data_IF_675440093824
#
_entry.id   IF_675440093824
#
_cell.length_a   1.000
_cell.length_b   1.000
_cell.length_c   1.000
_cell.angle_alpha   90.00
_cell.angle_beta   90.00
_cell.angle_gamma   90.00
#
_symmetry.space_group_name_H-M   'P 1'
#
loop_
_entity.id
_entity.type
_entity.pdbx_description
1 polymer ?
#
# COMPACT_ATOMS: atom_id res chain seq x y z
N UNK A 1 -28.16 2.06 57.16
CA UNK A 1 -28.88 1.06 56.45
C UNK A 1 -28.95 0.92 55.46
N UNK A 2 -28.98 -0.11 54.70
CA UNK A 2 -28.62 -1.85 55.35
C UNK A 2 -27.60 -2.20 54.88
N UNK A 3 -27.02 -3.31 55.39
CA UNK A 3 -26.31 -5.05 54.62
C UNK A 3 -26.98 -5.84 54.07
N UNK A 4 -26.01 -6.87 53.49
CA UNK A 4 -26.30 -8.63 53.71
C UNK A 4 -27.23 -8.93 52.45
N UNK A 5 -27.62 -10.12 51.87
CA UNK A 5 -26.43 -11.26 52.12
C UNK A 5 -26.56 -12.14 50.97
N UNK A 6 -25.55 -13.08 51.03
CA UNK A 6 -25.45 -14.19 50.11
C UNK A 6 -26.04 -15.25 50.62
N UNK A 7 -26.67 -16.62 49.89
CA UNK A 7 -27.33 -17.82 51.05
C UNK A 7 -27.61 -18.48 48.94
N UNK A 8 -27.17 -19.53 48.75
CA UNK A 8 -26.70 -21.09 49.33
C UNK A 8 -28.00 -22.28 48.32
N UNK A 9 -27.51 -22.46 47.31
CA UNK A 9 -27.72 -24.26 47.08
C UNK A 9 -29.10 -24.74 46.61
N UNK A 10 -29.25 -25.71 45.45
CA UNK A 10 -30.14 -26.60 45.37
C UNK A 10 -29.08 -28.04 44.75
N UNK A 11 -29.16 -28.86 45.06
CA UNK A 11 -28.51 -29.99 44.50
C UNK A 11 -29.55 -30.78 43.44
N UNK A 12 -29.45 -31.36 42.62
CA UNK A 12 -29.73 -32.57 41.64
C UNK A 12 -29.40 -33.19 40.74
N UNK A 13 -28.95 -34.23 40.15
CA UNK A 13 -29.25 -35.00 38.40
C UNK A 13 -28.40 -35.66 38.02
N UNK A 14 -27.98 -37.20 38.85
CA UNK A 14 -27.15 -38.10 38.19
C UNK A 14 -27.98 -38.65 36.90
N UNK A 15 -27.06 -38.39 35.56
CA UNK A 15 -27.33 -39.50 34.96
C UNK A 15 -25.75 -39.91 34.48
N UNK A 16 -25.20 -41.53 34.69
CA UNK A 16 -24.71 -42.09 34.20
C UNK A 16 -24.97 -42.81 33.01
N UNK A 17 -24.65 -42.79 31.58
CA UNK A 17 -24.48 -43.27 30.43
C UNK A 17 -23.71 -44.03 30.35
N UNK A 18 -22.97 -45.34 29.94
CA UNK A 18 -21.80 -46.61 29.86
C UNK A 18 -22.21 -46.65 28.07
N UNK A 19 -21.42 -46.06 27.67
CA UNK A 19 -21.62 -46.67 26.40
C UNK A 19 -19.94 -47.43 26.20
N UNK A 20 -20.29 -48.66 26.55
CA UNK A 20 -19.23 -50.37 26.16
C UNK A 20 -19.17 -50.37 24.66
N UNK A 21 -18.48 -49.76 24.34
CA UNK A 21 -18.07 -50.37 22.54
C UNK A 21 -17.23 -51.07 22.50
N UNK A 22 -17.43 -52.86 22.55
CA UNK A 22 -16.06 -53.39 22.32
C UNK A 22 -16.08 -53.24 20.56
N UNK A 23 -14.88 -53.08 20.33
CA UNK A 23 -14.12 -53.53 18.69
C UNK A 23 -12.96 -54.34 18.92
N UNK A 24 -13.07 -55.58 18.62
CA UNK A 24 -11.77 -56.52 18.60
C UNK A 24 -11.87 -56.94 17.32
N UNK A 25 -10.15 -56.49 17.28
CA UNK A 25 -8.52 -57.35 16.84
C UNK A 25 -9.37 -57.16 15.18
N UNK A 26 -8.15 -56.24 14.04
CA UNK A 26 -7.66 -57.36 13.27
C UNK A 26 -6.11 -56.45 13.00
N UNK A 27 -5.37 -56.74 13.26
CA UNK A 27 -3.72 -56.38 13.16
C UNK A 27 -3.42 -57.75 11.63
N UNK A 28 -3.59 -56.62 10.44
CA UNK A 28 -2.51 -56.72 9.89
C UNK A 28 -2.26 -56.35 8.50
N UNK A 29 -1.34 -55.01 8.02
CA UNK A 29 -0.52 -55.72 7.38
C UNK A 29 0.22 -54.16 6.67
N UNK A 30 1.31 -53.98 6.31
CA UNK A 30 1.99 -53.00 5.62
C UNK A 30 1.63 -53.02 4.87
N UNK A 31 1.50 -51.17 4.23
CA UNK A 31 2.30 -50.87 2.73
C UNK A 31 2.71 -49.26 3.26
N UNK A 32 3.58 -49.18 3.46
CA UNK A 32 4.05 -47.72 3.14
C UNK A 32 4.11 -47.21 1.88
N UNK A 33 3.03 -46.63 1.30
CA UNK A 33 3.18 -45.81 0.27
C UNK A 33 3.44 -44.79 0.75
N UNK A 34 4.65 -44.79 0.14
CA UNK A 34 5.42 -42.81 -0.21
C UNK A 34 4.67 -42.03 -1.08
N UNK A 35 4.07 -41.31 -0.36
CA UNK A 35 3.18 -40.24 -0.90
C UNK A 35 4.19 -39.58 -1.41
N UNK A 36 4.26 -39.30 -3.01
CA UNK A 36 5.09 -39.06 -4.09
C UNK A 36 4.59 -37.55 -3.51
N UNK A 37 5.55 -36.78 -2.79
CA UNK A 37 6.12 -35.26 -2.90
C UNK A 37 6.00 -34.52 -4.28
N UNK A 38 4.93 -34.12 -4.71
CA UNK A 38 4.38 -33.51 -6.06
C UNK A 38 5.72 -33.09 -6.48
N UNK A 39 6.81 -33.28 -6.71
CA UNK A 39 8.01 -32.78 -7.73
C UNK A 39 7.42 -31.29 -8.45
N UNK A 40 7.49 -30.38 -8.12
CA UNK A 40 7.32 -29.36 -9.20
C UNK A 40 7.24 -29.47 -10.50
N UNK A 41 6.42 -29.29 -10.50
CA UNK A 41 6.01 -29.46 -11.84
C UNK A 41 6.03 -28.03 -12.64
N UNK A 42 6.69 -28.39 -13.81
CA UNK A 42 7.40 -27.22 -14.81
C UNK A 42 6.71 -26.21 -14.41
N UNK A 43 7.69 -24.73 -13.98
CA UNK A 43 7.01 -23.74 -13.40
C UNK A 43 6.36 -23.21 -14.68
N UNK A 44 5.17 -22.96 -15.21
CA UNK A 44 4.56 -22.28 -16.34
C UNK A 44 3.70 -20.89 -15.64
N UNK A 45 4.65 -19.99 -16.24
CA UNK A 45 4.86 -18.50 -16.05
C UNK A 45 3.20 -18.28 -16.27
N UNK A 46 2.27 -17.50 -15.71
CA UNK A 46 1.08 -17.12 -15.16
C UNK A 46 1.36 -15.75 -16.32
N UNK A 47 0.08 -15.46 -17.21
CA UNK A 47 0.07 -14.03 -18.25
C UNK A 47 -0.27 -12.93 -17.13
N UNK A 48 -0.07 -12.28 -16.55
CA UNK A 48 -0.55 -11.30 -15.49
C UNK A 48 -1.78 -10.94 -16.00
N UNK A 49 -2.06 -10.47 -16.76
CA UNK A 49 -3.62 -9.59 -17.92
C UNK A 49 -4.64 -10.96 -17.63
N UNK A 50 -4.25 -12.22 -17.50
CA UNK A 50 -5.50 -13.27 -17.82
C UNK A 50 -6.21 -13.32 -16.86
N UNK A 51 -6.42 -12.56 -15.86
CA UNK A 51 -7.54 -12.46 -14.37
C UNK A 51 -8.38 -11.07 -14.39
N UNK A 52 -9.59 -11.41 -13.58
CA UNK A 52 -10.32 -10.21 -13.25
C UNK A 52 -11.02 -9.31 -14.43
N UNK A 53 -11.17 -8.00 -14.12
CA UNK A 53 -11.72 -7.01 -14.99
C UNK A 53 -10.88 -5.94 -14.89
N UNK A 54 -10.85 -4.95 -15.46
CA UNK A 54 -10.00 -3.39 -15.62
C UNK A 54 -11.27 -2.34 -15.66
N UNK A 55 -10.62 -0.70 -15.64
CA UNK A 55 -11.52 0.55 -15.43
C UNK A 55 -10.28 1.11 -16.86
N UNK A 56 -9.83 0.05 -17.25
CA UNK A 56 -8.54 1.09 -18.45
C UNK A 56 -9.33 2.10 -19.16
N UNK A 57 -9.94 3.24 -19.18
CA UNK A 57 -10.39 4.25 -20.47
C UNK A 57 -11.80 4.46 -20.06
N UNK A 58 -11.89 4.11 -18.55
CA UNK A 58 -13.53 4.15 -18.33
C UNK A 58 -13.86 4.97 -17.11
N UNK A 59 -14.82 5.49 -16.75
CA UNK A 59 -14.90 6.78 -15.98
C UNK A 59 -14.48 6.27 -14.50
N UNK A 60 -13.75 6.94 -13.79
CA UNK A 60 -13.62 6.93 -12.26
C UNK A 60 -15.17 6.77 -11.56
N UNK A 61 -15.31 5.61 -11.13
CA UNK A 61 -16.70 5.41 -10.22
C UNK A 61 -16.88 6.38 -9.38
N UNK A 62 -18.13 6.48 -9.16
CA UNK A 62 -18.42 7.22 -7.63
C UNK A 62 -18.38 6.57 -6.21
N UNK A 63 -17.97 7.43 -5.36
CA UNK A 63 -17.47 6.68 -4.26
C UNK A 63 -17.70 7.78 -3.03
N UNK A 64 -17.21 6.73 -2.01
CA UNK A 64 -17.54 7.36 -0.46
C UNK A 64 -16.27 7.72 -0.37
N UNK A 65 -16.33 9.15 0.30
CA UNK A 65 -15.53 9.84 0.51
C UNK A 65 -14.50 9.46 1.68
N UNK A 66 -13.38 9.38 2.39
CA UNK A 66 -12.61 8.86 3.60
C UNK A 66 -13.26 9.84 4.58
N UNK A 67 -13.28 11.00 4.68
CA UNK A 67 -14.35 11.63 6.04
C UNK A 67 -15.06 10.96 6.09
N UNK A 68 -16.45 10.31 5.50
CA UNK A 68 -17.78 9.49 5.61
C UNK A 68 -16.95 8.43 6.20
N UNK A 69 -16.51 7.46 5.59
CA UNK A 69 -15.87 6.89 6.39
C UNK A 69 -14.97 6.65 7.68
N UNK A 70 -14.54 8.04 8.21
CA UNK A 70 -13.89 8.15 9.57
C UNK A 70 -14.79 7.98 10.19
N UNK A 71 -16.26 8.79 10.13
CA UNK A 71 -17.25 8.46 10.73
C UNK A 71 -17.20 7.22 11.73
N UNK A 72 -17.33 6.53 11.01
CA UNK A 72 -16.77 5.15 11.77
C UNK A 72 -16.01 4.38 12.02
N UNK A 73 -14.97 4.76 11.16
CA UNK A 73 -13.54 3.99 11.79
C UNK A 73 -12.99 5.40 12.27
N UNK A 74 -13.24 6.36 13.15
CA UNK A 74 -12.71 7.49 13.92
C UNK A 74 -11.67 6.95 15.05
N UNK A 75 -12.51 5.61 15.55
CA UNK A 75 -11.21 5.36 16.56
C UNK A 75 -10.36 5.14 16.78
N UNK A 76 -10.29 3.54 16.04
CA UNK A 76 -9.33 2.97 15.30
C UNK A 76 -7.98 3.39 14.14
N UNK A 77 -8.59 4.01 13.46
CA UNK A 77 -7.86 4.69 12.50
C UNK A 77 -7.69 6.31 12.15
N UNK A 78 -8.64 6.78 12.67
CA UNK A 78 -8.60 8.30 12.83
C UNK A 78 -7.20 9.13 13.23
N UNK A 79 -7.00 8.84 14.41
CA UNK A 79 -5.98 9.04 14.71
C UNK A 79 -4.33 8.62 14.45
N UNK A 80 -4.16 7.44 14.01
CA UNK A 80 -3.29 7.22 13.09
C UNK A 80 -3.23 7.42 12.00
N UNK A 81 -4.30 7.49 11.07
CA UNK A 81 -3.90 8.18 9.80
C UNK A 81 -3.17 9.42 9.60
N UNK A 82 -3.33 10.60 10.13
CA UNK A 82 -2.63 11.72 9.99
C UNK A 82 -1.10 11.91 10.40
N UNK A 83 -0.78 10.50 10.65
CA UNK A 83 0.72 10.61 10.91
C UNK A 83 1.12 8.83 9.85
N UNK A 84 0.10 8.55 9.51
CA UNK A 84 0.60 7.38 8.75
C UNK A 84 1.37 8.17 7.09
N UNK A 85 2.66 7.15 6.68
CA UNK A 85 3.22 7.57 5.80
C UNK A 85 2.54 7.79 4.17
N UNK A 86 1.33 7.04 4.03
CA UNK A 86 0.41 7.59 3.05
C UNK A 86 0.00 8.51 3.07
N UNK A 87 -1.00 8.77 4.29
CA UNK A 87 -1.62 10.16 4.50
C UNK A 87 -1.26 11.21 4.58
N UNK A 88 0.23 10.80 4.86
CA UNK A 88 0.99 12.32 4.52
C UNK A 88 1.69 12.74 3.65
N UNK A 89 1.55 11.97 2.82
CA UNK A 89 2.28 11.55 1.57
C UNK A 89 2.11 12.51 0.25
N UNK A 90 0.91 13.66 0.84
CA UNK A 90 0.71 15.08 0.36
C UNK A 90 -0.05 15.75 1.44
N UNK A 91 0.67 16.97 1.62
CA UNK A 91 -0.31 17.60 2.90
C UNK A 91 -0.68 18.95 2.72
N UNK A 92 -1.99 19.74 3.14
CA UNK A 92 -1.86 21.21 2.92
C UNK A 92 -1.37 22.14 3.92
N UNK A 93 -1.06 23.73 4.43
CA UNK A 93 -0.36 24.10 4.88
C UNK A 93 -0.42 24.13 6.01
N UNK A 94 -1.77 23.79 6.42
CA UNK A 94 -2.33 23.67 7.86
C UNK A 94 -2.06 22.66 8.74
N UNK A 95 -1.67 21.13 8.35
CA UNK A 95 -0.93 19.73 8.45
C UNK A 95 0.62 19.56 8.36
N UNK A 96 1.07 20.33 7.41
CA UNK A 96 2.49 20.72 7.68
C UNK A 96 2.84 22.07 7.29
N UNK A 97 2.74 22.63 8.97
CA UNK A 97 2.94 24.27 9.36
C UNK A 97 4.76 24.17 9.19
N UNK A 98 5.32 23.33 9.23
CA UNK A 98 6.73 22.92 9.11
C UNK A 98 7.15 23.69 7.77
N UNK A 99 6.68 22.91 6.66
CA UNK A 99 6.96 22.87 5.26
C UNK A 99 6.49 24.77 4.43
N UNK A 100 5.26 24.57 5.18
CA UNK A 100 4.74 26.10 4.73
C UNK A 100 6.07 27.53 5.69
N UNK A 101 6.53 27.29 6.62
CA UNK A 101 7.26 27.92 7.24
C UNK A 101 8.56 28.22 6.17
N UNK A 102 9.24 26.48 5.95
CA UNK A 102 10.28 26.35 4.98
C UNK A 102 10.27 27.53 3.72
N UNK A 103 8.49 27.41 2.80
CA UNK A 103 8.55 28.02 1.27
C UNK A 103 8.76 29.66 1.87
N UNK A 104 8.33 30.12 3.30
CA UNK A 104 8.43 31.58 3.32
C UNK A 104 9.43 32.32 3.93
N UNK A 105 10.70 31.24 4.10
CA UNK A 105 11.86 31.84 5.14
C UNK A 105 12.76 32.04 3.77
N UNK A 106 14.13 32.78 4.37
CA UNK A 106 14.44 33.71 3.96
C UNK A 106 15.62 32.82 3.12
N UNK A 107 16.09 32.86 1.96
CA UNK A 107 16.53 32.02 0.61
C UNK A 107 16.13 30.78 -0.29
N UNK A 108 14.68 31.09 0.33
CA UNK A 108 13.43 30.45 -0.76
C UNK A 108 13.27 30.79 -1.50
N UNK A 109 13.11 30.19 -2.89
CA UNK A 109 12.78 31.12 -4.52
C UNK A 109 11.68 31.98 -3.59
N UNK A 110 11.39 33.31 -4.68
CA UNK A 110 10.15 33.90 -4.17
C UNK A 110 8.73 33.14 -4.58
N UNK A 111 8.98 32.67 -5.84
CA UNK A 111 7.60 31.84 -5.80
C UNK A 111 6.99 30.47 -5.07
N UNK A 112 8.46 30.27 -4.44
CA UNK A 112 7.73 29.18 -2.88
C UNK A 112 6.59 29.45 -1.94
N UNK A 113 6.56 30.83 -1.75
CA UNK A 113 5.49 31.46 -0.87
C UNK A 113 4.23 31.74 -1.84
N UNK A 114 3.83 30.81 -2.79
CA UNK A 114 2.68 30.42 -3.30
C UNK A 114 2.24 29.39 -3.19
N UNK A 115 3.11 28.29 -2.43
CA UNK A 115 2.57 26.90 -1.95
C UNK A 115 1.65 26.69 -1.14
N UNK A 116 0.73 26.07 -0.91
CA UNK A 116 -0.11 25.65 -0.28
C UNK A 116 -0.03 24.46 -0.19
N UNK A 117 0.21 23.46 -1.15
CA UNK A 117 0.77 22.34 -0.91
C UNK A 117 1.67 21.85 -0.59
N UNK A 118 2.06 20.42 -0.11
CA UNK A 118 3.29 20.02 0.14
C UNK A 118 3.33 18.27 -0.23
N UNK A 119 4.55 17.53 -1.09
CA UNK A 119 5.01 16.46 -1.11
C UNK A 119 6.05 16.10 -1.21
N UNK A 120 6.49 14.97 -0.49
CA UNK A 120 7.54 14.81 0.50
C UNK A 120 7.25 14.40 1.73
N UNK A 121 8.67 14.18 2.20
CA UNK A 121 8.91 14.08 3.25
C UNK A 121 10.47 13.90 4.01
N UNK A 122 11.00 12.99 4.36
CA UNK A 122 12.38 12.96 4.94
C UNK A 122 13.53 13.35 4.69
N UNK A 123 13.95 13.87 3.14
CA UNK A 123 14.55 14.03 2.54
C UNK A 123 14.22 15.15 1.49
N UNK A 124 12.95 15.07 1.26
CA UNK A 124 13.09 16.52 -0.17
C UNK A 124 11.85 17.14 0.05
N UNK A 125 10.85 17.63 0.11
CA UNK A 125 9.73 18.67 0.04
C UNK A 125 9.69 19.60 -1.85
N UNK A 126 8.56 18.75 -2.10
CA UNK A 126 8.39 19.48 -3.34
C UNK A 126 6.96 20.54 -2.87
N UNK A 127 6.82 21.77 -3.81
CA UNK A 127 5.52 22.64 -3.71
C UNK A 127 4.57 22.58 -4.59
N UNK A 128 3.66 22.55 -4.37
CA UNK A 128 2.60 22.47 -5.40
C UNK A 128 1.70 23.84 -4.88
N UNK A 129 0.69 24.31 -5.94
CA UNK A 129 -0.09 24.96 -5.79
C UNK A 129 -1.46 24.98 -6.69
N UNK A 130 -2.47 25.09 -6.11
CA UNK A 130 -3.82 24.52 -6.99
C UNK A 130 -4.15 25.34 -8.73
N UNK A 131 -4.00 24.94 -9.66
CA UNK A 131 -3.74 25.24 -10.65
C UNK A 131 -5.16 25.05 -12.05
N UNK A 132 -6.36 24.79 -11.03
CA UNK A 132 -7.97 24.54 -11.70
C UNK A 132 -8.51 23.84 -10.89
N UNK A 133 -9.59 23.18 -10.82
CA UNK A 133 -10.44 22.16 -10.04
C UNK A 133 -9.89 20.84 -10.28
N UNK A 134 -9.24 20.07 -9.30
CA UNK A 134 -9.04 18.56 -9.40
C UNK A 134 -7.14 18.66 -10.42
N UNK A 135 -6.47 20.07 -10.07
CA UNK A 135 -4.99 20.01 -10.82
C UNK A 135 -4.67 20.97 -9.43
N UNK A 136 -3.04 20.22 -9.68
CA UNK A 136 -2.03 21.28 -8.97
C UNK A 136 -0.64 21.69 -10.44
N UNK A 137 -0.31 22.45 -9.78
CA UNK A 137 1.03 23.48 -10.22
C UNK A 137 2.18 22.64 -9.73
N UNK A 138 3.24 21.52 -10.04
CA UNK A 138 4.44 21.78 -9.56
C UNK A 138 5.26 22.60 -9.31
N UNK A 139 5.72 23.13 -8.25
CA UNK A 139 6.88 24.11 -8.69
C UNK A 139 8.37 23.10 -8.97
N UNK A 140 9.34 23.51 -9.99
CA UNK A 140 10.96 23.32 -10.61
C UNK A 140 11.45 23.04 -9.04
N UNK A 141 11.55 23.96 -8.38
CA UNK A 141 12.51 24.34 -7.65
C UNK A 141 11.68 23.15 -6.05
N UNK A 142 12.86 22.90 -5.24
CA UNK A 142 12.32 22.00 -4.12
C UNK A 142 13.38 22.09 -3.19
N UNK A 143 13.13 21.85 -1.84
CA UNK A 143 13.68 22.00 -0.55
C UNK A 143 14.69 20.42 -0.27
N UNK A 144 16.20 20.32 -0.27
CA UNK A 144 16.26 18.99 0.12
C UNK A 144 16.76 19.58 2.15
N UNK A 145 16.33 18.19 2.70
CA UNK A 145 16.27 18.58 4.21
C UNK A 145 17.31 17.57 4.66
N UNK A 146 17.81 17.70 5.61
CA UNK A 146 19.00 16.77 6.28
C UNK A 146 18.13 15.80 6.94
N UNK A 147 18.66 14.72 7.64
CA UNK A 147 18.42 14.04 8.81
C UNK A 147 17.79 14.11 9.87
N UNK A 148 17.75 15.99 10.25
CA UNK A 148 17.26 16.68 11.52
C UNK A 148 16.14 17.31 10.87
N UNK A 149 15.34 16.93 9.56
CA UNK A 149 14.83 18.08 9.04
C UNK A 149 14.81 19.09 8.64
N UNK A 150 15.83 19.79 9.09
CA UNK A 150 16.09 21.30 8.15
C UNK A 150 16.67 21.21 7.18
N UNK A 151 16.24 22.60 6.71
CA UNK A 151 17.00 22.60 5.01
C UNK A 151 18.16 22.25 5.21
N UNK A 152 18.52 21.72 4.03
CA UNK A 152 20.15 21.57 3.70
C UNK A 152 20.62 22.67 2.60
N UNK A 153 19.27 22.72 1.59
CA UNK A 153 19.70 23.67 0.36
C UNK A 153 18.44 23.37 -0.39
N UNK A 154 17.90 24.67 -1.12
CA UNK A 154 17.47 24.63 -2.33
C UNK A 154 17.59 24.21 -3.33
N UNK A 155 16.98 23.67 -4.27
CA UNK A 155 17.57 22.57 -5.76
C UNK A 155 16.88 23.32 -6.38
N UNK A 156 17.34 23.82 -7.57
CA UNK A 156 16.91 24.76 -8.78
C UNK A 156 16.09 26.39 -8.39
N UNK A 157 16.20 26.99 -7.60
CA UNK A 157 16.25 28.05 -6.62
C UNK A 157 16.01 28.85 -7.81
N UNK A 158 17.38 29.25 -8.65
CA UNK A 158 17.35 30.37 -9.48
C UNK A 158 16.28 30.38 -10.29
N UNK A 159 15.66 29.56 -11.13
CA UNK A 159 15.12 29.41 -12.26
C UNK A 159 13.56 28.46 -11.55
N UNK A 160 13.60 28.73 -10.93
CA UNK A 160 12.08 28.17 -10.03
C UNK A 160 11.09 28.46 -11.07
N UNK A 161 10.49 27.61 -11.40
CA UNK A 161 8.52 27.81 -12.48
C UNK A 161 8.02 27.11 -11.75
N UNK A 162 6.63 27.64 -11.80
CA UNK A 162 5.20 26.49 -11.27
C UNK A 162 4.96 26.13 -13.14
N UNK A 163 4.99 24.27 -12.76
CA UNK A 163 4.41 23.48 -14.06
C UNK A 163 3.47 22.97 -14.04
N UNK A 164 2.53 23.49 -14.79
CA UNK A 164 0.73 23.20 -14.56
C UNK A 164 0.47 21.75 -14.92
N UNK A 165 1.10 20.77 -15.39
CA UNK A 165 1.13 19.78 -16.18
C UNK A 165 2.17 18.46 -15.04
N UNK A 166 3.31 19.11 -14.96
CA UNK A 166 3.99 17.89 -14.41
C UNK A 166 3.87 17.26 -13.65
N UNK A 167 2.49 17.73 -12.55
CA UNK A 167 2.06 17.04 -11.57
C UNK A 167 1.53 15.73 -11.97
N UNK A 168 0.35 16.48 -12.92
CA UNK A 168 -0.89 15.26 -12.99
C UNK A 168 -0.09 14.28 -14.26
N UNK A 169 0.89 14.75 -14.60
CA UNK A 169 1.47 13.69 -15.96
C UNK A 169 2.46 12.67 -15.18
N UNK A 170 2.92 13.22 -13.67
CA UNK A 170 4.15 12.10 -12.84
C UNK A 170 3.18 11.56 -11.73
N UNK A 171 2.86 12.11 -11.03
CA UNK A 171 2.56 11.62 -9.63
C UNK A 171 0.85 11.72 -8.87
N UNK A 172 0.53 12.54 -9.82
CA UNK A 172 -1.10 12.53 -9.26
C UNK A 172 -1.58 10.92 -9.28
N UNK A 173 -1.45 10.16 -9.72
CA UNK A 173 -2.07 8.84 -10.02
C UNK A 173 -1.32 7.80 -8.41
N UNK A 174 -0.17 8.77 -7.83
CA UNK A 174 0.15 8.05 -6.15
C UNK A 174 0.05 8.95 -5.25
N UNK A 175 -0.50 10.30 -5.09
CA UNK A 175 -0.26 11.01 -4.08
C UNK A 175 -1.76 11.96 -4.46
N UNK A 176 -2.76 11.20 -5.19
CA UNK A 176 -4.25 11.53 -4.85
C UNK A 176 -5.08 10.73 -4.92
N UNK A 177 -6.19 10.87 -4.79
CA UNK A 177 -7.61 9.93 -4.54
C UNK A 177 -8.15 10.45 -6.37
N UNK A 178 -8.91 9.36 -6.85
CA UNK A 178 -10.02 9.73 -7.64
C UNK A 178 -9.22 9.79 -8.98
N UNK A 179 -8.24 9.80 -9.26
CA UNK A 179 -7.56 10.31 -10.65
C UNK A 179 -8.24 9.86 -12.25
N UNK A 180 -8.70 10.77 -12.82
CA UNK A 180 -8.90 10.76 -14.23
C UNK A 180 -7.79 10.62 -14.84
N UNK A 181 -6.92 10.00 -15.35
CA UNK A 181 -6.06 9.72 -16.36
C UNK A 181 -5.97 10.32 -17.88
N UNK A 182 -7.41 10.76 -18.23
CA UNK A 182 -7.34 11.58 -19.36
C UNK A 182 -7.54 13.41 -19.24
N UNK A 183 -7.79 13.83 -17.85
CA UNK A 183 -8.07 15.34 -17.74
C UNK A 183 -7.05 15.35 -16.70
N UNK A 184 -6.59 14.48 -16.36
CA UNK A 184 -5.45 14.35 -15.03
C UNK A 184 -5.51 15.20 -13.89
N UNK A 185 -6.93 14.91 -13.90
CA UNK A 185 -8.04 15.81 -12.44
C UNK A 185 -7.78 14.51 -11.53
N UNK A 186 -7.72 15.19 -10.47
CA UNK A 186 -8.68 14.23 -9.03
C UNK A 186 -9.54 14.70 -8.09
N UNK A 187 -10.20 13.91 -7.55
CA UNK A 187 -11.30 14.14 -6.90
C UNK A 187 -10.80 14.95 -5.09
N UNK A 188 -9.58 14.31 -4.79
CA UNK A 188 -8.90 14.72 -3.34
C UNK A 188 -7.34 14.50 -3.45
N UNK A 189 -6.84 15.20 -2.62
CA UNK A 189 -5.61 15.54 -2.61
C UNK A 189 -5.08 14.49 -1.42
N UNK A 190 -3.88 13.85 -1.67
CA UNK A 190 -3.51 13.20 -0.92
C UNK A 190 -3.77 11.06 -1.06
N UNK A 191 -3.65 10.38 -0.70
CA UNK A 191 -4.59 9.02 -0.69
C UNK A 191 -5.40 9.15 0.35
N UNK A 192 -6.66 8.26 -0.04
CA UNK A 192 -7.44 8.89 0.74
C UNK A 192 -8.12 7.08 1.26
N UNK A 193 -9.09 6.43 1.93
CA UNK A 193 -9.33 5.16 2.18
C UNK A 193 -9.74 4.46 0.62
N UNK A 194 -10.69 5.56 -0.28
CA UNK A 194 -11.06 4.52 -1.85
C UNK A 194 -9.72 4.29 -2.19
N UNK A 195 -8.41 4.49 -2.00
CA UNK A 195 -7.19 4.52 -3.06
C UNK A 195 -6.67 2.94 -2.51
N UNK A 196 -7.29 2.37 -1.35
CA UNK A 196 -6.82 1.06 -0.49
C UNK A 196 -8.61 0.17 -1.25
N UNK A 197 -9.26 1.01 -0.78
CA UNK A 197 -10.19 -0.10 -0.18
C UNK A 197 -12.00 -0.21 -1.66
N UNK A 198 -11.79 1.12 -2.24
CA UNK A 198 -12.04 0.91 -3.86
C UNK A 198 -13.70 1.78 -3.26
N UNK A 199 -14.81 1.13 -4.11
CA UNK A 199 -15.80 1.37 -4.18
C UNK A 199 -16.23 0.25 -3.20
N UNK A 200 -16.49 0.74 -2.29
CA UNK A 200 -17.25 0.45 -0.40
C UNK A 200 -18.38 -0.53 -0.84
N UNK A 201 -19.05 -1.69 -0.44
CA UNK A 201 -19.97 -2.35 0.18
C UNK A 201 -20.74 -1.82 0.99
N UNK A 202 -21.88 -0.95 0.98
CA UNK A 202 -22.26 -1.05 2.72
C UNK A 202 -22.68 -1.17 3.25
N UNK A 203 -23.21 -3.07 3.17
CA UNK A 203 -23.25 -3.78 4.24
C UNK A 203 -21.81 -4.07 4.55
N UNK A 204 -20.63 -3.69 4.36
CA UNK A 204 -19.21 -4.37 5.07
C UNK A 204 -19.62 -4.50 6.21
N UNK A 205 -20.57 -3.16 6.49
CA UNK A 205 -20.85 -3.18 8.64
C UNK A 205 -21.41 -4.36 9.28
N UNK A 206 -22.37 -5.13 7.71
CA UNK A 206 -23.09 -6.76 8.38
C UNK A 206 -21.78 -7.40 7.97
N UNK A 207 -21.21 -7.67 7.12
CA UNK A 207 -19.97 -8.69 6.64
C UNK A 207 -18.65 -7.72 6.16
N UNK A 208 -17.59 -7.61 6.88
CA UNK A 208 -16.33 -7.13 6.50
C UNK A 208 -15.61 -8.14 5.38
N UNK A 209 -16.19 -9.70 4.99
CA UNK A 209 -15.70 -10.07 3.77
C UNK A 209 -16.28 -8.95 2.89
N UNK A 210 -17.17 -7.93 2.71
CA UNK A 210 -17.50 -7.49 1.16
C UNK A 210 -16.79 -6.26 1.30
N UNK A 211 -15.37 -5.95 2.44
CA UNK A 211 -14.44 -4.79 2.37
C UNK A 211 -13.05 -5.64 1.76
N UNK A 212 -12.37 -4.66 0.12
CA UNK A 212 -11.00 -5.43 0.17
C UNK A 212 -9.84 -4.94 1.65
N UNK A 213 -8.71 -5.79 1.36
CA UNK A 213 -7.88 -5.65 2.25
C UNK A 213 -8.55 -5.89 4.02
N UNK A 214 -9.39 -6.51 4.09
CA UNK A 214 -9.87 -7.31 5.15
C UNK A 214 -9.26 -8.64 5.68
N UNK A 215 -9.44 -8.70 6.95
CA UNK A 215 -8.89 -9.92 7.55
C UNK A 215 -9.58 -11.27 6.35
N UNK A 216 -10.37 -11.01 6.29
CA UNK A 216 -11.08 -12.12 5.56
C UNK A 216 -11.00 -12.53 3.74
N UNK A 217 -10.40 -11.37 3.54
CA UNK A 217 -9.85 -11.31 2.07
C UNK A 217 -8.49 -11.26 2.22
N UNK A 218 -7.85 -11.82 3.15
CA UNK A 218 -6.12 -12.07 2.98
C UNK A 218 -5.38 -12.87 1.88
N UNK A 219 -5.99 -13.64 1.30
CA UNK A 219 -5.90 -14.82 0.49
C UNK A 219 -6.10 -14.05 -1.19
N UNK A 220 -6.30 -12.98 -1.41
CA UNK A 220 -6.89 -12.56 -2.36
C UNK A 220 -5.64 -11.93 -2.97
N UNK A 221 -4.54 -12.51 -3.37
CA UNK A 221 -3.64 -12.19 -3.61
C UNK A 221 -3.09 -11.28 -4.28
N UNK A 222 -3.63 -11.88 -5.88
CA UNK A 222 -3.69 -10.96 -6.88
C UNK A 222 -4.34 -9.38 -7.05
N UNK A 223 -5.49 -9.57 -6.44
CA UNK A 223 -6.40 -8.37 -5.78
C UNK A 223 -5.41 -7.35 -5.09
N UNK A 224 -5.14 -7.81 -3.84
CA UNK A 224 -3.98 -7.12 -2.54
C UNK A 224 -2.65 -6.34 -3.64
N UNK A 225 -1.97 -7.58 -4.63
CA UNK A 225 -0.99 -7.13 -5.49
C UNK A 225 -1.30 -6.30 -6.42
N UNK A 226 -2.17 -5.69 -7.10
CA UNK A 226 -2.93 -5.06 -8.05
C UNK A 226 -2.88 -3.55 -7.27
N UNK A 227 -3.30 -3.93 -5.65
CA UNK A 227 -3.69 -2.54 -4.94
C UNK A 227 -2.71 -1.65 -4.66
N UNK A 228 -1.36 -2.62 -3.98
CA UNK A 228 -0.38 -1.75 -3.99
C UNK A 228 0.39 -1.48 -4.71
N UNK A 229 0.32 -2.55 -6.15
CA UNK A 229 1.17 -2.24 -7.10
C UNK A 229 1.16 -1.01 -8.24
N UNK A 230 -0.45 -0.26 -8.00
CA UNK A 230 -0.88 0.83 -8.62
C UNK A 230 0.39 2.02 -7.97
N UNK A 231 0.65 2.18 -7.33
CA UNK A 231 1.51 2.91 -6.59
C UNK A 231 3.02 2.79 -7.04
N UNK A 232 3.35 1.47 -5.81
CA UNK A 232 4.63 0.91 -5.84
C UNK A 232 5.44 0.42 -7.11
N UNK A 233 4.75 0.17 -7.82
CA UNK A 233 5.56 -0.32 -9.12
C UNK A 233 6.20 0.76 -10.09
N UNK A 234 6.77 1.69 -9.55
CA UNK A 234 7.64 2.85 -10.06
C UNK A 234 8.62 2.61 -11.21
N UNK A 235 7.91 3.33 -11.96
CA UNK A 235 8.61 2.97 -13.70
C UNK A 235 7.85 1.58 -14.54
N UNK A 236 6.57 1.23 -13.98
CA UNK A 236 5.55 1.01 -14.71
C UNK A 236 4.99 2.24 -15.62
N UNK A 237 3.95 1.26 -16.43
CA UNK A 237 3.64 2.60 -17.50
C UNK A 237 2.18 1.88 -18.06
N UNK A 238 1.04 2.92 -17.59
CA UNK A 238 0.14 2.46 -18.78
C UNK A 238 0.34 2.36 -20.04
N UNK A 239 -0.52 1.09 -21.18
CA UNK A 239 -0.54 1.26 -22.01
C UNK A 239 -1.08 1.88 -22.88
N UNK A 240 -2.45 1.84 -22.23
CA UNK A 240 -3.18 3.44 -22.55
C UNK A 240 -3.32 4.43 -22.98
N UNK A 241 -2.19 5.03 -21.92
CA UNK A 241 -2.03 6.83 -21.57
C UNK A 241 -0.68 7.01 -21.58
N UNK A 242 0.38 5.93 -21.46
CA UNK A 242 1.79 6.07 -21.71
C UNK A 242 2.16 6.52 -19.81
N UNK A 243 1.45 7.10 -18.77
CA UNK A 243 1.53 7.64 -17.56
C UNK A 243 2.41 6.52 -17.11
N UNK A 244 2.65 7.01 -15.83
CA UNK A 244 3.44 6.42 -14.90
C UNK A 244 2.98 5.39 -13.73
N UNK A 245 1.48 5.64 -14.03
CA UNK A 245 0.30 5.24 -13.34
C UNK A 245 -0.65 4.68 -13.71
N UNK A 246 -1.88 3.79 -13.46
CA UNK A 246 -2.80 3.09 -14.19
C UNK A 246 -3.62 3.88 -14.89
N UNK A 247 -4.00 3.65 -15.84
CA UNK A 247 -5.42 4.61 -16.37
C UNK A 247 -6.94 3.88 -15.43
N UNK A 248 -6.97 4.95 -14.20
CA UNK A 248 -8.19 4.27 -13.93
C UNK A 248 -8.63 3.49 -13.48
N UNK A 249 -7.64 2.86 -12.65
CA UNK A 249 -7.37 1.68 -11.40
C UNK A 249 -8.63 1.71 -10.58
N UNK A 250 -8.95 0.73 -10.63
CA UNK A 250 -10.42 0.78 -8.88
C UNK A 250 -9.53 -0.78 -8.42
N UNK A 251 -9.85 -0.28 -6.86
CA UNK A 251 -9.62 -1.52 -6.04
C UNK A 251 -10.55 -2.77 -6.62
N UNK A 252 -9.81 -4.21 -6.88
CA UNK A 252 -10.41 -4.94 -7.38
C UNK A 252 -9.91 -5.46 -8.45
N UNK A 253 -9.76 -4.85 -9.52
CA UNK A 253 -9.42 -4.60 -10.88
C UNK A 253 -8.10 -5.14 -10.89
N UNK A 254 -7.21 -5.89 -12.04
CA UNK A 254 -6.43 -6.31 -12.82
C UNK A 254 -5.51 -5.16 -13.08
N UNK A 255 -4.73 -4.45 -12.22
CA UNK A 255 -3.72 -3.83 -12.40
C UNK A 255 -2.95 -3.72 -14.15
N UNK A 256 -2.36 -5.18 -14.11
CA UNK A 256 -1.72 -5.69 -15.08
C UNK A 256 -2.38 -5.54 -16.60
N UNK A 257 -3.67 -5.84 -16.60
CA UNK A 257 -4.57 -5.70 -18.28
C UNK A 257 -4.18 -4.07 -18.91
N UNK A 258 -3.87 -3.04 -18.38
CA UNK A 258 -3.31 -1.67 -18.85
C UNK A 258 -1.88 -1.76 -18.38
N UNK A 259 -1.52 -1.80 -16.64
CA UNK A 259 -0.16 -1.45 -16.87
C UNK A 259 1.07 -2.55 -17.16
N UNK A 260 1.57 -1.78 -17.95
CA UNK A 260 2.99 -2.58 -18.41
C UNK A 260 4.07 -2.41 -17.39
N UNK A 261 4.55 -3.49 -16.68
CA UNK A 261 5.53 -3.53 -16.05
C UNK A 261 6.98 -4.64 -16.68
N UNK A 262 8.42 -3.95 -16.45
CA UNK A 262 9.24 -4.85 -16.83
C UNK A 262 9.63 -5.53 -15.31
N UNK A 263 9.55 -7.09 -15.52
CA UNK A 263 9.36 -7.80 -14.10
C UNK A 263 10.75 -8.55 -14.12
N UNK A 264 11.84 -8.17 -15.16
CA UNK A 264 13.02 -8.25 -15.25
C UNK A 264 13.61 -7.60 -14.02
N UNK A 265 13.24 -6.10 -14.02
CA UNK A 265 13.92 -5.53 -12.72
C UNK A 265 13.64 -6.00 -11.04
N UNK A 266 12.96 -7.36 -10.68
CA UNK A 266 12.65 -8.01 -9.25
C UNK A 266 14.74 -8.60 -9.35
N UNK A 267 15.29 -8.60 -10.43
CA UNK A 267 16.72 -8.83 -9.80
C UNK A 267 17.76 -8.20 -10.81
N UNK A 268 17.30 -6.73 -10.67
CA UNK A 268 17.92 -5.29 -11.22
C UNK A 268 18.79 -5.29 -9.91
N UNK A 269 20.31 -4.91 -9.86
CA UNK A 269 20.82 -4.50 -8.58
C UNK A 269 21.23 -3.23 -8.70
N UNK A 270 20.65 -2.69 -9.56
CA UNK A 270 21.29 -1.12 -9.66
C UNK A 270 19.29 -0.52 -9.17
N UNK A 271 18.44 -0.85 -8.58
CA UNK A 271 17.81 -0.43 -7.83
C UNK A 271 17.71 -0.54 -6.62
N UNK A 272 17.02 0.64 -5.83
CA UNK A 272 17.44 0.32 -4.10
C UNK A 272 16.92 -0.95 -3.81
N UNK A 273 17.08 -1.22 -2.24
CA UNK A 273 16.43 -2.48 -2.12
C UNK A 273 14.58 -2.53 -1.77
N UNK A 274 14.31 -1.15 -1.52
CA UNK A 274 13.03 -1.11 -1.55
C UNK A 274 12.04 -1.14 -3.03
N UNK A 275 12.37 -0.85 -3.59
CA UNK A 275 11.91 -1.26 -5.17
C UNK A 275 12.17 -2.40 -5.37
N UNK A 276 13.01 -2.87 -5.62
CA UNK A 276 13.37 -4.04 -5.95
C UNK A 276 12.82 -5.09 -5.54
N UNK A 277 12.44 -5.25 -3.92
CA UNK A 277 11.86 -6.06 -2.86
C UNK A 277 10.33 -6.14 -3.48
N UNK A 278 9.74 -4.86 -3.85
CA UNK A 278 8.53 -4.87 -4.70
C UNK A 278 8.46 -5.57 -5.93
N UNK A 279 9.44 -5.07 -6.69
CA UNK A 279 9.47 -5.79 -8.10
C UNK A 279 9.27 -7.58 -8.18
N UNK A 280 10.03 -7.75 -7.04
CA UNK A 280 10.11 -9.48 -6.94
C UNK A 280 9.21 -9.81 -6.28
N UNK A 281 8.21 -8.91 -5.32
CA UNK A 281 6.98 -9.51 -4.64
C UNK A 281 5.84 -9.63 -5.71
N UNK A 282 5.68 -8.59 -6.40
CA UNK A 282 4.84 -8.93 -7.49
C UNK A 282 5.04 -9.46 -8.70
N UNK A 283 6.48 -10.10 -9.00
CA UNK A 283 6.85 -10.97 -9.95
C UNK A 283 6.39 -12.07 -9.45
N UNK A 284 6.44 -12.62 -8.26
CA UNK A 284 6.45 -13.86 -7.55
C UNK A 284 5.02 -14.19 -7.57
N UNK A 285 4.17 -12.97 -7.17
CA UNK A 285 2.09 -13.57 -7.19
C UNK A 285 2.10 -13.58 -8.49
N UNK A 286 2.33 -12.49 -9.26
CA UNK A 286 1.65 -12.24 -10.73
C UNK A 286 2.02 -12.96 -12.07
N UNK A 287 3.17 -13.24 -11.84
CA UNK A 287 3.88 -13.81 -12.92
C UNK A 287 4.54 -15.93 -12.85
N UNK A 288 4.85 -15.85 -11.42
CA UNK A 288 4.85 -17.09 -10.53
C UNK A 288 4.10 -17.90 -10.21
N UNK A 289 2.82 -16.99 -9.57
CA UNK A 289 1.79 -18.10 -8.97
C UNK A 289 1.95 -18.24 -7.50
N UNK A 290 2.71 -17.51 -6.97
CA UNK A 290 2.73 -17.72 -5.18
C UNK A 290 1.63 -17.06 -4.51
N UNK A 291 0.72 -17.50 -3.66
CA UNK A 291 -0.02 -17.16 -3.17
C UNK A 291 0.47 -16.84 -1.39
N UNK A 292 1.37 -16.85 -1.17
CA UNK A 292 1.77 -15.62 -0.42
C UNK A 292 3.25 -15.84 -0.76
N UNK A 293 4.54 -14.83 0.09
CA UNK A 293 3.70 -13.64 1.30
C UNK A 293 3.14 -12.15 -0.19
N UNK A 294 1.95 -11.73 0.68
CA UNK A 294 1.58 -10.45 -0.16
C UNK A 294 2.12 -9.09 0.86
N UNK A 295 1.76 -8.07 0.49
CA UNK A 295 1.91 -6.85 0.71
C UNK A 295 1.82 -6.69 2.55
N UNK A 296 0.46 -7.22 2.30
CA UNK A 296 -0.20 -7.19 3.88
C UNK A 296 0.40 -8.53 4.55
N UNK A 297 0.45 -9.39 4.04
CA UNK A 297 1.41 -10.69 4.88
C UNK A 297 2.61 -10.05 6.16
N UNK A 298 3.04 -8.83 5.32
CA UNK A 298 4.22 -8.36 5.81
C UNK A 298 3.64 -6.85 6.37
N UNK A 299 3.03 -6.22 5.77
CA UNK A 299 2.97 -4.91 6.36
C UNK A 299 1.22 -4.44 7.12
N UNK A 300 1.22 -3.68 7.92
CA UNK A 300 0.64 -3.03 9.27
C UNK A 300 0.26 -1.98 8.03
N UNK A 301 -0.78 -1.39 6.94
CA UNK A 301 -0.75 -0.12 6.42
C UNK A 301 -1.24 0.93 7.47
N UNK A 302 -2.33 0.65 8.27
CA UNK A 302 -3.16 1.73 9.27
C UNK A 302 -1.63 2.21 10.29
N UNK A 303 -1.42 1.14 10.67
CA UNK A 303 -0.20 1.17 11.92
C UNK A 303 0.74 1.53 10.92
N UNK A 304 0.78 1.92 10.57
CA UNK A 304 2.47 2.64 9.56
C UNK A 304 3.81 1.52 10.08
N UNK A 305 3.15 -0.02 10.00
CA UNK A 305 4.48 -0.70 10.81
C UNK A 305 4.64 -1.92 9.91
N UNK A 306 5.89 -2.29 9.44
CA UNK A 306 6.22 -3.58 9.12
C UNK A 306 6.65 -4.68 10.02
N UNK A 307 5.83 -4.93 11.48
CA UNK A 307 6.17 -5.36 12.58
C UNK A 307 5.70 -7.32 12.00
N UNK A 308 4.96 -6.98 11.00
CA UNK A 308 4.41 -8.90 10.70
C UNK A 308 5.58 -9.17 9.91
N UNK A 309 6.39 -8.70 9.29
CA UNK A 309 7.82 -8.84 8.49
C UNK A 309 8.99 -10.05 9.12
N UNK A 310 8.70 -9.48 10.74
CA UNK A 310 9.24 -10.65 11.55
C UNK A 310 8.93 -12.13 11.43
N UNK A 311 7.58 -11.99 10.86
CA UNK A 311 6.77 -13.95 11.08
C UNK A 311 7.04 -14.41 9.86
N UNK A 312 7.17 -14.20 8.95
CA UNK A 312 7.84 -15.03 7.80
C UNK A 312 8.51 -15.80 7.45
N UNK A 313 9.06 -17.27 7.03
CA UNK A 313 9.71 -17.84 7.19
C UNK A 313 10.65 -16.96 6.25
N UNK A 314 12.54 -17.33 6.06
CA UNK A 314 13.51 -16.73 5.42
C UNK A 314 13.06 -16.71 3.98
N UNK A 315 13.14 -15.73 3.32
CA UNK A 315 13.03 -16.55 1.75
C UNK A 315 13.87 -15.28 1.09
N UNK A 316 14.33 -15.57 -0.29
CA UNK A 316 15.16 -14.95 -1.28
C UNK A 316 14.60 -13.24 -0.57
N UNK A 317 13.52 -13.02 -0.53
CA UNK A 317 12.49 -11.36 -0.39
C UNK A 317 13.28 -11.07 0.48
N UNK A 318 13.95 -11.45 2.09
CA UNK A 318 14.17 -10.76 2.54
C UNK A 318 15.61 -10.47 3.07
N UNK A 319 16.54 -11.07 1.60
CA UNK A 319 18.33 -10.83 1.25
C UNK A 319 17.87 -9.55 0.43
N UNK A 320 16.85 -8.71 0.00
CA UNK A 320 16.96 -7.50 -0.96
C UNK A 320 17.59 -6.26 0.24
N UNK A 321 17.02 -6.50 1.83
CA UNK A 321 17.13 -5.55 2.39
C UNK A 321 18.24 -6.17 4.04
N UNK A 322 18.54 -7.38 3.99
CA UNK A 322 19.22 -8.03 4.99
C UNK A 322 20.33 -9.11 4.34
N UNK A 323 21.28 -8.73 4.89
CA UNK A 323 22.51 -9.54 4.05
C UNK A 323 22.29 -11.46 4.39
N UNK A 324 22.62 -11.67 3.74
CA UNK A 324 22.72 -13.63 3.58
C UNK A 324 23.01 -14.10 4.86
N UNK A 325 23.71 -13.44 5.46
CA UNK A 325 24.78 -13.84 6.81
C UNK A 325 24.53 -13.13 7.76
N UNK A 326 24.93 -13.49 8.96
CA UNK A 326 24.60 -12.82 10.24
C UNK A 326 22.85 -12.58 10.73
N UNK A 327 23.39 -11.81 11.92
CA UNK A 327 21.99 -11.03 12.13
C UNK A 327 20.73 -10.96 11.30
N UNK A 328 19.43 -11.15 11.16
CA UNK A 328 18.56 -10.06 10.55
C UNK A 328 18.09 -8.94 11.06
N UNK A 329 18.71 -8.62 12.26
CA UNK A 329 18.46 -7.19 12.59
C UNK A 329 19.33 -6.40 12.06
N UNK A 330 20.25 -6.47 11.14
CA UNK A 330 21.20 -5.84 10.23
C UNK A 330 20.45 -5.48 9.24
N UNK A 331 19.88 -4.41 8.27
CA UNK A 331 19.39 -3.69 7.26
C UNK A 331 20.27 -3.29 6.64
N UNK A 332 20.38 -3.03 5.49
CA UNK A 332 21.13 -2.81 4.29
C UNK A 332 20.30 -1.27 4.01
N UNK A 333 21.65 -0.26 4.55
CA UNK A 333 20.77 1.19 4.26
C UNK A 333 20.52 1.45 2.73
N UNK A 334 19.10 1.66 2.25
CA UNK A 334 19.09 2.47 1.30
C UNK A 334 18.08 3.56 1.59
N UNK A 335 18.00 4.38 0.07
CA UNK A 335 17.88 6.18 -0.03
C UNK A 335 16.39 5.49 -0.58
N UNK A 336 15.11 6.19 0.00
CA UNK A 336 13.83 6.13 -0.69
C UNK A 336 14.11 7.49 -2.02
N UNK A 337 13.71 7.18 -3.01
CA UNK A 337 13.40 8.16 -4.37
C UNK A 337 13.13 7.47 -5.66
N UNK A 338 12.05 8.89 -5.69
CA UNK A 338 11.48 8.32 -7.18
C UNK A 338 11.92 8.91 -8.51
N UNK A 339 12.62 8.50 -9.70
CA UNK A 339 12.67 9.32 -10.27
C UNK A 339 11.35 9.79 -10.94
N UNK A 340 10.40 9.02 -10.64
CA UNK A 340 8.79 9.74 -11.53
C UNK A 340 8.63 11.02 -10.92
N UNK A 341 8.53 11.24 -10.13
CA UNK A 341 8.05 12.40 -8.92
C UNK A 341 9.21 13.31 -8.47
N UNK A 342 10.43 12.84 -8.97
CA UNK A 342 11.79 13.57 -8.70
C UNK A 342 12.14 14.05 -7.07
N UNK A 343 11.78 13.08 -6.24
CA UNK A 343 12.20 13.14 -5.08
C UNK A 343 13.04 12.35 -4.56
#
# INVERSE_FOLDING_TARGET
MGSQARAFYSIQGLILLLFLIAFAGSAAGWLRGAGASSSLQGNQKIDPAAWGSDHAGKPVPEFVHGDECLFCHRNDIGPGWQKNAHGIGLRESEDAPDFAALAKASGAPRSAAEASYFMGSRHRVRLLKKSGYGKFALLSAQAALRPDHKLQKWIDADNARWDATKFGDRCAGCHTTGVDSTTKQFTGFGLDCYTCHGVVDLDHTKDTSLIWLSKKRKKDTLAITSICASCHLREAKSRSTGLPYPNNFVVGDNLFKDLNVDFSKADDQSLNAGDRHIYRTVRDIVVNGADVPSCITCHQVHANTSAKHKLPPRSTICLDCHNAEGPLKITKPYTVSSAVCEY
#
